data_IF_150405970812
#
_entry.id   IF_150405970812
#
_cell.length_a   1.000
_cell.length_b   1.000
_cell.length_c   1.000
_cell.angle_alpha   90.00
_cell.angle_beta   90.00
_cell.angle_gamma   90.00
#
_symmetry.space_group_name_H-M   'P 1'
#
loop_
_entity.id
_entity.type
_entity.pdbx_description
1 polymer ?
#
# COMPACT_ATOMS: atom_id res chain seq x y z
N UNK A 1 -2.35 0.76 -13.77
CA UNK A 1 -2.67 -0.20 -12.87
C UNK A 1 -3.54 -0.36 -11.98
N UNK A 2 -4.31 -1.49 -11.48
CA UNK A 2 -5.35 -1.22 -10.41
C UNK A 2 -5.22 -1.04 -8.92
N UNK A 3 -5.53 -0.65 -8.42
CA UNK A 3 -5.31 -0.26 -6.93
C UNK A 3 -6.09 0.14 -5.91
N UNK A 4 -6.42 0.21 -4.29
CA UNK A 4 -7.06 0.26 -3.54
C UNK A 4 -6.74 1.61 -2.63
N UNK A 5 -7.12 2.79 -2.67
CA UNK A 5 -7.01 4.15 -1.96
C UNK A 5 -7.64 4.32 -1.24
N UNK A 6 -7.15 5.07 -0.15
CA UNK A 6 -8.28 5.75 1.01
C UNK A 6 -7.51 7.06 0.73
N UNK A 7 -9.17 8.13 0.41
CA UNK A 7 -8.62 9.12 0.47
C UNK A 7 -9.46 10.18 1.61
N UNK A 8 -9.83 9.58 2.51
CA UNK A 8 -11.21 9.89 4.12
C UNK A 8 -10.87 8.59 5.06
N UNK A 9 -10.68 9.22 5.98
CA UNK A 9 -11.05 8.30 7.45
C UNK A 9 -12.63 8.14 7.49
N UNK A 10 -12.79 6.36 7.95
CA UNK A 10 -14.09 5.57 7.88
C UNK A 10 -13.76 4.28 8.25
N UNK A 11 -14.48 3.46 8.00
CA UNK A 11 -14.95 2.41 8.03
C UNK A 11 -14.33 1.89 6.35
N UNK A 12 -14.38 0.03 6.41
CA UNK A 12 -14.26 -0.17 4.70
C UNK A 12 -15.23 0.60 3.36
N UNK A 13 -15.81 1.13 3.87
CA UNK A 13 -16.51 1.95 2.84
C UNK A 13 -15.61 3.20 2.23
N UNK A 14 -14.54 2.97 3.18
CA UNK A 14 -13.35 4.63 2.54
C UNK A 14 -12.17 3.80 1.57
N UNK A 15 -13.03 2.65 1.23
CA UNK A 15 -11.91 1.63 0.29
C UNK A 15 -11.85 1.32 -0.99
N UNK A 16 -11.29 2.71 -2.03
CA UNK A 16 -11.67 2.84 -3.26
C UNK A 16 -11.09 2.21 -3.64
N UNK A 17 -11.70 1.00 -5.03
CA UNK A 17 -11.09 0.53 -6.07
C UNK A 17 -10.62 1.29 -7.33
N UNK A 18 -9.29 1.50 -7.67
CA UNK A 18 -9.27 2.65 -8.80
C UNK A 18 -7.97 2.28 -9.45
N UNK A 19 -8.54 3.14 -11.00
CA UNK A 19 -7.11 2.61 -11.64
C UNK A 19 -6.49 3.91 -11.54
N UNK A 20 -4.76 3.69 -11.42
CA UNK A 20 -3.78 4.52 -11.45
C UNK A 20 -3.28 4.20 -13.21
N UNK A 21 -2.19 5.30 -13.00
CA UNK A 21 -1.12 5.06 -14.10
C UNK A 21 -0.61 3.92 -13.25
N UNK A 22 0.29 3.53 -14.71
CA UNK A 22 1.84 2.50 -14.21
C UNK A 22 2.75 3.43 -13.53
N UNK A 23 3.27 3.20 -12.58
CA UNK A 23 4.34 3.73 -11.82
C UNK A 23 5.79 4.44 -13.06
N UNK A 24 6.50 4.90 -12.53
CA UNK A 24 7.88 4.83 -13.48
C UNK A 24 8.61 3.97 -13.71
N UNK A 25 9.24 3.24 -15.08
CA UNK A 25 9.07 2.05 -15.51
C UNK A 25 10.29 2.11 -14.54
N UNK A 26 11.24 3.47 -14.73
CA UNK A 26 12.63 2.98 -14.11
C UNK A 26 12.71 3.66 -12.54
N UNK A 27 13.11 2.82 -11.46
CA UNK A 27 12.95 2.85 -10.10
C UNK A 27 14.44 3.74 -9.81
N UNK A 28 14.31 4.25 -9.14
CA UNK A 28 15.25 5.30 -8.47
C UNK A 28 16.56 4.61 -7.75
N UNK A 29 17.84 5.15 -7.50
CA UNK A 29 18.65 4.77 -7.16
C UNK A 29 18.46 3.66 -5.95
N UNK A 30 18.88 2.00 -5.53
CA UNK A 30 18.35 1.24 -4.67
C UNK A 30 16.93 0.65 -4.89
N UNK A 31 16.08 1.34 -5.79
CA UNK A 31 14.80 1.25 -5.48
C UNK A 31 14.53 -0.53 -6.71
N UNK A 32 13.62 -0.83 -6.39
CA UNK A 32 13.03 -2.31 -7.76
C UNK A 32 11.45 -1.96 -7.42
N UNK A 33 11.14 -1.95 -9.05
CA UNK A 33 9.61 -2.11 -9.81
C UNK A 33 9.33 -3.10 -9.27
N UNK A 34 8.18 -3.89 -8.77
CA UNK A 34 7.55 -5.50 -8.71
C UNK A 34 6.09 -4.81 -9.29
N UNK A 35 5.73 -6.65 -10.05
CA UNK A 35 4.37 -6.46 -9.97
C UNK A 35 3.76 -7.44 -9.07
N UNK A 36 2.60 -6.99 -8.85
CA UNK A 36 2.34 -7.97 -7.21
C UNK A 36 1.13 -8.34 -8.20
N UNK A 37 1.13 -9.67 -8.04
CA UNK A 37 0.09 -10.73 -8.15
C UNK A 37 -1.00 -11.20 -6.90
N UNK A 38 -0.69 -10.59 -5.51
CA UNK A 38 -1.14 -10.71 -4.18
C UNK A 38 -0.51 -9.91 -3.27
N UNK A 39 -1.61 -9.34 -2.20
CA UNK A 39 -1.90 -8.39 -1.01
C UNK A 39 -2.06 -9.20 0.45
N UNK A 40 -1.70 -9.68 1.09
CA UNK A 40 -2.19 -9.76 2.41
C UNK A 40 -2.83 -8.52 2.96
N UNK A 41 -3.93 -9.10 3.20
CA UNK A 41 -4.72 -8.31 4.66
C UNK A 41 -4.25 -8.35 5.97
N UNK A 42 -4.07 -7.25 6.82
CA UNK A 42 -3.90 -7.46 8.29
C UNK A 42 -4.56 -6.91 9.17
N UNK A 43 -4.64 -6.78 10.40
CA UNK A 43 -5.27 -6.30 11.45
C UNK A 43 -5.25 -4.73 11.44
N UNK A 44 -3.36 -4.86 11.34
CA UNK A 44 -2.73 -3.33 11.24
C UNK A 44 -3.61 -2.50 10.23
N UNK A 45 -4.21 -3.21 9.52
CA UNK A 45 -4.48 -2.48 8.01
C UNK A 45 -6.04 -1.31 8.73
N UNK A 46 -6.54 -1.83 9.77
CA UNK A 46 -7.93 -1.09 10.21
C UNK A 46 -7.51 0.07 11.33
N UNK A 47 -6.18 -0.30 11.38
CA UNK A 47 -5.17 1.43 13.06
C UNK A 47 -5.00 2.67 12.00
N UNK A 48 -5.60 2.84 10.39
CA UNK A 48 -4.90 4.14 9.84
C UNK A 48 -5.66 5.27 10.50
N UNK A 49 -6.76 5.19 11.85
CA UNK A 49 -7.01 6.41 12.56
C UNK A 49 -5.42 6.45 13.54
N UNK A 50 -4.61 5.66 13.60
CA UNK A 50 -3.53 5.79 14.89
C UNK A 50 -2.41 5.45 14.18
N UNK A 51 -1.88 6.57 13.27
CA UNK A 51 -0.56 6.43 12.60
C UNK A 51 0.92 6.53 13.63
N UNK A 52 0.92 5.44 14.48
CA UNK A 52 2.01 4.70 14.74
C UNK A 52 2.83 4.71 13.37
N UNK A 53 4.39 4.94 12.62
CA UNK A 53 4.87 4.34 11.66
C UNK A 53 4.85 3.41 11.59
N UNK A 54 4.40 1.98 11.25
CA UNK A 54 5.10 0.96 10.80
C UNK A 54 6.61 0.98 10.22
N UNK A 55 7.66 1.47 11.18
CA UNK A 55 9.13 1.28 10.61
C UNK A 55 9.03 0.15 11.82
N UNK A 56 8.34 -1.53 11.67
CA UNK A 56 8.60 -2.24 12.11
C UNK A 56 8.58 -3.76 11.08
N UNK A 57 8.93 -3.93 10.31
CA UNK A 57 8.49 -5.32 9.46
C UNK A 57 10.03 -5.45 8.67
N UNK A 58 11.16 -5.81 9.13
CA UNK A 58 12.42 -6.37 8.80
C UNK A 58 12.23 -7.77 7.60
N UNK A 59 12.25 -7.11 6.37
CA UNK A 59 12.43 -8.18 5.45
C UNK A 59 14.07 -8.28 5.27
N UNK A 60 14.15 -9.46 6.64
CA UNK A 60 15.30 -10.05 6.95
C UNK A 60 16.23 -10.99 5.29
N UNK A 61 17.38 -10.64 4.77
CA UNK A 61 17.72 -11.57 4.51
C UNK A 61 18.44 -12.78 5.07
#
# INVERSE_FOLDING_TARGET
>A
MRAVQITRFGGPEVLDVVDLPDPDPVPGLGQRLYDVSSAGVNYADTHQEQALPVTAAGFGS
#
